data_IF_820957700208
#
_entry.id   IF_820957700208
#
_cell.length_a   1.000
_cell.length_b   1.000
_cell.length_c   1.000
_cell.angle_alpha   90.00
_cell.angle_beta   90.00
_cell.angle_gamma   90.00
#
_symmetry.space_group_name_H-M   'P 1'
#
loop_
_entity.id
_entity.type
_entity.pdbx_description
1 polymer ?
#
# COMPACT_ATOMS: atom_id res chain seq x y z
N UNK A 1 -13.90 -4.98 14.52
CA UNK A 1 -13.12 -5.45 15.08
C UNK A 1 -11.86 -4.06 15.33
N UNK A 2 -11.60 -3.09 13.90
CA UNK A 2 -10.74 -2.06 14.01
C UNK A 2 -11.76 -1.35 14.48
N UNK A 3 -12.80 -0.50 14.93
CA UNK A 3 -13.70 0.30 15.87
C UNK A 3 -13.04 -0.23 17.05
N UNK A 4 -12.69 -1.45 17.86
CA UNK A 4 -12.27 -1.92 19.18
C UNK A 4 -10.79 -1.19 19.63
N UNK A 5 -9.64 -0.63 18.16
CA UNK A 5 -8.62 -0.37 18.29
C UNK A 5 -8.28 0.97 19.24
N UNK A 6 -7.46 0.92 20.09
CA UNK A 6 -7.17 1.80 21.28
C UNK A 6 -6.78 2.95 20.61
N UNK A 7 -6.33 3.25 19.97
CA UNK A 7 -5.86 3.90 18.81
C UNK A 7 -6.09 3.75 17.08
N UNK A 8 -6.97 4.35 16.66
CA UNK A 8 -7.43 4.22 15.55
C UNK A 8 -6.36 4.49 14.10
N UNK A 9 -5.24 3.92 14.22
CA UNK A 9 -4.35 3.48 13.41
C UNK A 9 -3.89 2.68 12.87
N UNK A 10 -3.21 2.02 12.10
CA UNK A 10 -3.29 1.26 11.31
C UNK A 10 -1.63 1.68 10.15
N UNK A 11 -0.99 0.76 10.49
CA UNK A 11 0.28 0.94 9.64
C UNK A 11 0.04 -0.07 8.26
N UNK A 12 0.18 0.50 7.42
CA UNK A 12 -0.77 0.02 5.90
C UNK A 12 0.68 -0.63 5.47
N UNK A 13 0.05 -2.06 4.47
CA UNK A 13 1.17 -3.12 3.44
C UNK A 13 1.87 -2.00 2.84
N UNK A 14 3.07 -2.27 2.88
CA UNK A 14 4.19 -1.81 2.06
C UNK A 14 4.93 -2.55 1.34
N UNK A 15 4.24 -3.34 0.51
CA UNK A 15 5.51 -4.05 -0.47
C UNK A 15 6.78 -3.75 -1.01
N UNK A 16 7.88 -4.95 -1.16
CA UNK A 16 8.93 -4.34 -1.15
C UNK A 16 10.06 -3.82 0.14
N UNK A 17 10.00 -4.12 1.03
CA UNK A 17 10.56 -3.94 2.15
C UNK A 17 10.42 -3.40 3.40
N UNK A 18 9.31 -2.02 3.20
CA UNK A 18 9.23 -1.72 4.63
C UNK A 18 8.63 -1.80 5.54
N UNK A 19 6.89 -3.07 5.52
CA UNK A 19 6.61 -3.70 6.39
C UNK A 19 7.40 -4.60 6.61
N UNK A 20 7.88 -4.63 8.09
CA UNK A 20 8.59 -5.77 8.78
C UNK A 20 7.87 -6.04 10.24
N UNK A 21 7.95 -7.46 10.77
CA UNK A 21 7.40 -7.87 11.94
C UNK A 21 7.24 -6.59 12.87
N UNK A 22 8.75 -5.82 12.95
CA UNK A 22 9.04 -5.33 13.96
C UNK A 22 8.24 -3.74 14.02
N UNK A 23 8.29 -3.26 12.68
CA UNK A 23 6.95 -1.90 12.52
C UNK A 23 6.00 -2.52 13.17
N UNK A 24 5.33 -3.61 12.42
CA UNK A 24 3.67 -4.14 13.31
C UNK A 24 3.39 -4.27 14.15
N UNK A 25 4.93 -4.50 14.98
CA UNK A 25 4.65 -5.16 16.47
C UNK A 25 5.05 -3.53 17.55
N UNK A 26 5.88 -2.75 16.90
CA UNK A 26 6.06 -1.79 17.78
C UNK A 26 3.97 -0.61 17.60
N UNK A 27 3.74 -1.10 15.99
CA UNK A 27 2.18 -0.06 16.09
C UNK A 27 1.37 -0.78 16.69
N UNK A 28 1.60 -2.09 17.33
CA UNK A 28 0.32 -2.80 17.75
C UNK A 28 0.38 -2.53 19.41
N UNK A 29 1.85 -2.69 19.81
CA UNK A 29 1.61 -2.47 21.52
C UNK A 29 1.85 -1.16 21.42
N UNK A 30 1.98 0.32 20.66
CA UNK A 30 1.08 1.38 20.31
C UNK A 30 -0.26 1.95 20.71
N UNK A 31 -0.77 0.08 20.56
CA UNK A 31 -2.25 0.38 20.72
C UNK A 31 -3.30 0.64 18.95
N UNK A 32 -2.04 0.51 17.86
CA UNK A 32 -2.67 0.93 16.50
C UNK A 32 -3.20 -0.85 16.25
N UNK A 33 -3.18 -0.86 14.76
CA UNK A 33 -2.78 -2.59 14.32
C UNK A 33 -1.84 -2.02 13.09
N UNK A 34 -1.47 -3.42 12.45
CA UNK A 34 -0.77 -3.23 11.72
C UNK A 34 -0.20 -4.09 10.53
N UNK A 35 -0.18 -4.09 9.18
CA UNK A 35 0.07 -5.52 8.17
C UNK A 35 1.44 -5.77 7.67
N UNK A 36 1.74 -7.11 7.68
CA UNK A 36 2.27 -7.83 7.06
C UNK A 36 2.35 -6.89 5.26
N UNK A 37 3.15 -7.36 4.34
CA UNK A 37 2.97 -7.32 3.44
C UNK A 37 3.69 -8.58 2.24
N UNK A 38 2.64 -9.20 1.51
CA UNK A 38 2.75 -10.67 0.96
C UNK A 38 3.19 -10.10 0.04
N UNK A 39 3.33 -9.37 -0.93
CA UNK A 39 3.34 -8.55 -1.95
C UNK A 39 5.32 -9.11 -2.32
N UNK A 40 5.69 -9.62 -3.54
CA UNK A 40 6.70 -9.85 -3.95
C UNK A 40 7.58 -10.69 -2.74
N UNK A 41 6.84 -11.21 -1.63
CA UNK A 41 7.65 -12.58 -0.75
C UNK A 41 7.40 -13.40 -1.81
N UNK A 42 8.19 -14.92 -1.32
CA UNK A 42 7.81 -16.29 -1.48
C UNK A 42 6.57 -16.15 -0.41
N UNK A 43 5.96 -17.12 -0.37
CA UNK A 43 4.95 -17.72 0.37
C UNK A 43 6.31 -18.51 1.75
N UNK A 44 7.28 -18.89 1.20
CA UNK A 44 8.23 -19.47 3.00
C UNK A 44 8.79 -18.61 3.61
N UNK A 45 9.30 -16.98 2.72
CA UNK A 45 9.33 -15.83 3.56
C UNK A 45 8.42 -15.20 3.83
N UNK A 46 7.25 -15.12 3.61
CA UNK A 46 5.74 -14.61 4.35
C UNK A 46 5.34 -15.44 5.77
N UNK A 47 5.53 -16.74 5.38
CA UNK A 47 5.69 -17.50 6.39
C UNK A 47 6.51 -17.09 7.76
N UNK A 48 8.30 -16.71 7.51
CA UNK A 48 8.55 -16.87 8.61
C UNK A 48 7.99 -15.20 9.40
N UNK A 49 8.19 -14.39 8.56
CA UNK A 49 7.59 -13.07 8.50
C UNK A 49 5.96 -13.07 9.41
N UNK A 50 5.27 -14.11 9.50
CA UNK A 50 4.12 -14.30 10.08
C UNK A 50 4.20 -14.90 11.04
N UNK A 51 5.42 -16.08 11.70
CA UNK A 51 5.50 -16.94 12.39
C UNK A 51 6.24 -15.35 13.44
N UNK A 52 7.15 -14.54 13.39
CA UNK A 52 7.88 -13.93 13.88
C UNK A 52 6.97 -12.53 14.45
N UNK A 53 6.10 -12.51 13.46
CA UNK A 53 5.01 -11.17 13.99
C UNK A 53 3.91 -11.54 15.01
N UNK A 54 3.58 -13.28 14.83
CA UNK A 54 2.64 -13.60 15.97
C UNK A 54 3.67 -13.85 17.32
N UNK A 55 4.85 -13.93 17.36
CA UNK A 55 5.64 -14.46 18.62
C UNK A 55 5.75 -12.69 18.97
N UNK A 56 5.81 -11.98 18.41
CA UNK A 56 6.08 -10.44 18.77
C UNK A 56 5.07 -9.69 19.31
N UNK A 57 4.09 -9.61 18.96
CA UNK A 57 2.78 -9.00 18.66
C UNK A 57 1.33 -9.63 19.38
N UNK A 58 1.51 -11.26 19.04
CA UNK A 58 0.03 -12.08 19.09
C UNK A 58 -0.69 -12.37 18.03
N UNK A 59 -1.88 -11.93 18.55
CA UNK A 59 -3.01 -12.06 16.96
C UNK A 59 -3.54 -10.71 16.74
N UNK A 60 -2.73 -9.89 17.10
CA UNK A 60 -3.57 -8.24 16.93
C UNK A 60 -2.40 -7.88 15.21
N UNK A 61 -2.86 -8.42 14.24
CA UNK A 61 -2.08 -8.11 13.14
C UNK A 61 -2.71 -8.26 11.71
N UNK A 62 -2.16 -8.19 10.73
CA UNK A 62 -2.55 -9.06 9.23
C UNK A 62 -1.56 -8.89 7.80
N UNK A 63 -2.61 -9.19 7.16
CA UNK A 63 -1.30 -9.90 5.64
C UNK A 63 -2.18 -9.52 4.79
N UNK A 64 -1.17 -8.21 3.96
CA UNK A 64 -2.28 -8.16 2.66
C UNK A 64 -1.20 -8.98 1.20
N UNK A 65 -2.11 -9.25 0.67
CA UNK A 65 -1.91 -9.89 -0.58
C UNK A 65 -2.61 -9.45 -1.62
N UNK A 66 -1.75 -9.60 -2.87
CA UNK A 66 -2.01 -9.10 -3.87
C UNK A 66 -3.12 -9.68 -4.91
N UNK A 67 -4.50 -9.76 -5.04
CA UNK A 67 -5.21 -10.44 -6.59
C UNK A 67 -4.61 -10.46 -7.63
N UNK A 68 -4.75 -11.52 -8.10
CA UNK A 68 -3.74 -11.83 -9.71
C UNK A 68 -4.72 -11.11 -10.50
N UNK A 69 -4.04 -10.26 -11.47
CA UNK A 69 -4.56 -9.53 -12.33
C UNK A 69 -4.69 -10.63 -13.87
N UNK A 70 -5.53 -10.14 -14.73
CA UNK A 70 -5.05 -10.60 -16.09
C UNK A 70 -4.09 -10.20 -16.93
N UNK A 71 -3.15 -11.48 -17.50
CA UNK A 71 -2.65 -11.21 -17.96
C UNK A 71 -1.97 -10.43 -19.36
N UNK A 72 -1.70 -8.91 -19.23
CA UNK A 72 -1.42 -8.16 -20.32
C UNK A 72 -1.01 -8.84 -21.21
N UNK A 73 -1.49 -9.05 -22.32
CA UNK A 73 -1.19 -9.25 -23.93
C UNK A 73 -0.03 -8.17 -24.44
N UNK A 74 0.09 -6.63 -24.13
CA UNK A 74 0.99 -5.63 -24.40
C UNK A 74 2.14 -6.18 -24.70
N UNK A 75 2.84 -6.07 -25.83
CA UNK A 75 4.23 -5.94 -26.14
C UNK A 75 4.82 -4.96 -25.36
N UNK A 76 6.23 -5.54 -24.08
CA UNK A 76 6.65 -4.89 -23.55
C UNK A 76 8.00 -5.15 -24.31
N UNK A 77 8.48 -5.16 -25.13
CA UNK A 77 9.88 -5.37 -25.83
C UNK A 77 10.41 -3.68 -25.79
N UNK A 78 9.79 -3.04 -26.82
CA UNK A 78 9.96 -1.83 -26.88
C UNK A 78 10.42 -1.08 -26.04
N UNK A 79 9.54 -1.41 -24.47
CA UNK A 79 9.94 -0.76 -23.48
C UNK A 79 11.24 -0.81 -23.01
N UNK A 80 11.20 -2.59 -22.94
CA UNK A 80 12.43 -3.22 -22.22
C UNK A 80 13.65 -2.71 -23.02
N UNK A 81 13.71 -2.41 -24.05
CA UNK A 81 15.15 -1.83 -25.30
C UNK A 81 15.21 -0.74 -24.84
N UNK A 82 14.33 0.20 -24.40
CA UNK A 82 14.16 2.05 -23.88
C UNK A 82 14.90 2.04 -22.76
N UNK A 83 14.70 0.90 -21.79
CA UNK A 83 15.55 1.00 -20.78
C UNK A 83 16.87 0.21 -21.00
N UNK A 84 17.67 -0.08 -21.62
CA UNK A 84 18.81 -0.69 -22.00
C UNK A 84 19.90 0.61 -21.31
N UNK A 85 19.78 1.69 -22.14
CA UNK A 85 20.52 3.01 -21.26
C UNK A 85 20.59 2.79 -20.32
N UNK A 86 19.57 3.07 -19.23
CA UNK A 86 19.34 2.96 -18.16
C UNK A 86 20.19 2.32 -17.41
N UNK A 87 20.03 0.81 -18.10
CA UNK A 87 20.25 -0.06 -16.99
C UNK A 87 21.84 -0.25 -17.07
N UNK A 88 22.59 -0.24 -18.42
CA UNK A 88 24.04 0.16 -18.99
C UNK A 88 24.49 1.38 -17.93
N UNK A 89 23.97 2.30 -17.39
CA UNK A 89 24.93 3.46 -16.54
C UNK A 89 24.45 2.87 -14.66
N UNK A 90 24.16 1.27 -14.77
CA UNK A 90 24.01 0.74 -13.12
C UNK A 90 24.92 -0.81 -13.73
N UNK A 91 25.50 -1.31 -15.01
CA UNK A 91 26.09 -2.48 -15.36
C UNK A 91 25.51 -3.35 -15.29
N UNK A 92 23.84 -3.61 -15.39
CA UNK A 92 23.33 -4.47 -15.71
C UNK A 92 22.18 -4.61 -17.00
N UNK A 93 21.23 -5.71 -17.16
CA UNK A 93 20.93 -5.98 -18.20
C UNK A 93 19.45 -5.52 -17.46
N UNK A 94 18.08 -5.24 -18.29
CA UNK A 94 16.40 -5.25 -17.85
C UNK A 94 16.14 -6.92 -17.50
N UNK A 95 15.39 -6.65 -16.52
CA UNK A 95 14.66 -8.06 -16.60
C UNK A 95 13.75 -8.62 -17.89
N UNK A 96 13.31 -10.34 -17.52
CA UNK A 96 12.61 -10.21 -18.55
C UNK A 96 10.86 -9.80 -18.19
N UNK A 97 10.64 -9.65 -19.06
CA UNK A 97 8.83 -9.38 -19.13
C UNK A 97 8.31 -10.37 -18.96
N UNK A 98 7.93 -11.51 -17.97
CA UNK A 98 7.02 -12.08 -18.07
C UNK A 98 6.38 -11.77 -16.88
N UNK A 99 5.09 -12.67 -16.82
CA UNK A 99 3.94 -12.41 -16.32
C UNK A 99 4.25 -13.56 -15.20
N UNK A 100 3.57 -13.00 -14.15
CA UNK A 100 3.50 -13.87 -12.51
C UNK A 100 2.22 -13.74 -11.78
N UNK A 101 1.51 -14.71 -11.20
CA UNK A 101 0.54 -14.25 -9.87
C UNK A 101 1.04 -13.98 -8.49
N UNK A 102 2.26 -13.24 -8.77
CA UNK A 102 2.76 -13.32 -6.88
C UNK A 102 3.16 -14.37 -6.08
N UNK A 103 2.54 -15.96 -6.64
CA UNK A 103 2.23 -16.71 -5.69
C UNK A 103 1.06 -16.98 -5.07
N UNK A 104 0.01 -16.60 -5.33
CA UNK A 104 -1.43 -15.83 -4.91
C UNK A 104 -1.55 -17.57 -4.03
N UNK A 105 -1.97 -18.49 -4.93
CA UNK A 105 -2.74 -19.39 -4.19
C UNK A 105 -2.12 -19.65 -3.12
N UNK A 106 -0.11 -20.39 -2.91
CA UNK A 106 0.13 -20.75 -2.05
C UNK A 106 0.22 -19.75 -0.65
N UNK A 107 0.31 -18.64 -1.32
CA UNK A 107 0.16 -17.16 0.06
C UNK A 107 -1.32 -17.78 0.49
N UNK A 108 -2.22 -17.72 -0.22
CA UNK A 108 -3.53 -17.79 -0.21
C UNK A 108 -3.93 -19.31 0.90
N UNK A 109 -3.31 -19.98 0.69
CA UNK A 109 -3.59 -21.63 1.47
C UNK A 109 -2.13 -21.11 2.69
N UNK A 110 -1.59 -20.17 2.97
CA UNK A 110 -0.52 -20.23 4.08
C UNK A 110 -1.25 -19.59 5.03
N UNK A 111 -2.39 -18.38 4.32
CA UNK A 111 -2.70 -17.58 5.36
C UNK A 111 -4.01 -18.16 6.04
N UNK A 112 -4.75 -19.14 5.10
CA UNK A 112 -6.38 -20.02 5.80
C UNK A 112 -5.11 -20.96 6.80
N UNK A 113 -4.14 -21.63 6.48
CA UNK A 113 -3.56 -22.52 7.32
C UNK A 113 -2.98 -21.88 8.34
N UNK A 114 -3.00 -20.50 8.61
CA UNK A 114 -2.16 -20.22 9.36
C UNK A 114 -3.35 -19.47 10.44
N UNK A 115 -4.34 -18.92 9.78
CA UNK A 115 -5.42 -18.21 10.27
C UNK A 115 -4.78 -17.30 10.73
N UNK A 116 -4.44 -16.70 9.72
CA UNK A 116 -4.10 -14.91 10.20
C UNK A 116 -5.25 -14.05 10.40
N UNK A 117 -5.28 -13.41 11.46
CA UNK A 117 -6.83 -12.59 11.71
C UNK A 117 -6.93 -12.10 11.33
N UNK A 118 -6.31 -11.50 10.06
CA UNK A 118 -6.93 -10.37 9.30
C UNK A 118 -6.28 -10.06 7.89
N UNK A 119 -6.90 -10.49 6.35
CA UNK A 119 -6.31 -10.85 5.32
C UNK A 119 -6.66 -9.81 4.87
N UNK A 120 -5.90 -8.62 4.13
CA UNK A 120 -6.19 -7.66 2.94
C UNK A 120 -5.91 -7.87 1.94
N UNK A 121 -6.90 -7.42 1.05
CA UNK A 121 -6.44 -7.33 -0.98
C UNK A 121 -6.22 -6.36 -1.44
N UNK A 122 -5.51 -6.84 -2.54
CA UNK A 122 -5.34 -5.14 -3.25
C UNK A 122 -4.90 -5.47 -4.79
N UNK A 123 -5.90 -5.23 -5.91
CA UNK A 123 -5.91 -4.68 -7.30
C UNK A 123 -7.36 -5.76 -7.51
N UNK A 124 -8.03 -5.99 -6.27
CA UNK A 124 -9.31 -6.90 -6.74
C UNK A 124 -9.67 -7.55 -5.78
N UNK A 125 -10.68 -8.13 -6.27
CA UNK A 125 -11.60 -8.75 -5.05
C UNK A 125 -11.26 -10.14 -5.30
N UNK A 126 -10.99 -11.40 -4.07
CA UNK A 126 -10.91 -12.57 -4.13
C UNK A 126 -11.94 -13.08 -4.64
N UNK A 127 -12.13 -14.55 -5.07
CA UNK A 127 -13.02 -15.11 -5.31
C UNK A 127 -13.96 -15.07 -4.59
N UNK A 128 -15.47 -15.84 -4.45
CA UNK A 128 -15.94 -15.74 -3.40
C UNK A 128 -15.51 -17.32 -2.51
N UNK A 129 -15.05 -18.14 -3.43
CA UNK A 129 -15.00 -19.38 -2.77
C UNK A 129 -13.43 -19.16 -1.38
N UNK A 130 -12.68 -18.28 -2.17
CA UNK A 130 -11.60 -18.07 -1.33
C UNK A 130 -12.31 -16.86 -0.04
N UNK A 131 -12.82 -16.25 -0.46
CA UNK A 131 -13.57 -15.55 0.88
C UNK A 131 -14.18 -16.56 2.02
N UNK A 132 -14.91 -17.40 1.13
CA UNK A 132 -16.04 -18.75 2.05
C UNK A 132 -14.53 -19.49 2.94
N UNK A 133 -13.39 -19.71 1.94
CA UNK A 133 -12.29 -20.69 3.07
C UNK A 133 -11.86 -19.63 4.27
N UNK A 134 -11.49 -18.17 3.88
CA UNK A 134 -11.00 -17.63 4.46
C UNK A 134 -11.91 -17.50 5.95
N UNK A 135 -13.54 -17.37 5.75
CA UNK A 135 -14.12 -17.52 6.96
C UNK A 135 -14.66 -18.20 7.90
N UNK A 136 -14.28 -19.58 7.01
CA UNK A 136 -13.90 -20.78 7.23
C UNK A 136 -13.23 -21.24 8.50
N UNK A 137 -12.03 -20.28 8.57
CA UNK A 137 -10.99 -20.46 9.04
C UNK A 137 -11.05 -19.17 10.12
N UNK A 138 -12.06 -18.59 10.32
CA UNK A 138 -12.32 -17.06 11.37
C UNK A 138 -11.28 -16.25 10.79
N UNK A 139 -10.94 -16.02 9.81
CA UNK A 139 -10.29 -14.61 9.29
C UNK A 139 -11.03 -13.43 8.66
N UNK A 140 -11.16 -12.39 9.43
CA UNK A 140 -11.85 -11.23 8.55
C UNK A 140 -11.26 -10.92 7.16
N UNK A 141 -11.58 -10.54 6.42
CA UNK A 141 -11.15 -9.73 5.10
C UNK A 141 -11.80 -8.51 4.54
N UNK A 142 -10.56 -8.27 4.51
CA UNK A 142 -10.27 -6.56 4.49
C UNK A 142 -9.95 -6.43 2.59
N UNK A 143 -10.77 -6.13 1.73
CA UNK A 143 -10.72 -4.93 0.46
C UNK A 143 -10.56 -3.82 0.45
N UNK A 144 -8.99 -3.66 -0.28
CA UNK A 144 -9.50 -1.97 -0.61
C UNK A 144 -9.50 -1.66 -2.05
N UNK A 145 -10.41 -1.21 -1.89
CA UNK A 145 -11.51 -0.21 -2.92
C UNK A 145 -10.98 1.39 -3.52
N UNK A 146 -11.19 1.91 -4.43
CA UNK A 146 -10.90 2.76 -4.90
C UNK A 146 -12.55 4.00 -5.49
N UNK A 147 -13.51 3.19 -6.02
CA UNK A 147 -14.77 3.75 -6.25
C UNK A 147 -15.90 2.85 -5.73
N UNK A 148 -17.03 3.61 -5.86
CA UNK A 148 -18.02 2.97 -5.48
C UNK A 148 -18.48 1.81 -5.95
N UNK A 149 -18.30 1.27 -7.65
CA UNK A 149 -18.59 0.14 -7.68
C UNK A 149 -17.66 -1.12 -7.23
N UNK A 150 -16.26 -0.58 -7.22
CA UNK A 150 -15.35 -1.68 -6.46
C UNK A 150 -16.24 -1.83 -5.09
N UNK A 151 -16.69 -1.08 -4.34
CA UNK A 151 -16.99 -1.37 -2.86
C UNK A 151 -18.13 -2.21 -3.02
N UNK A 152 -19.00 -1.73 -3.97
CA UNK A 152 -20.51 -2.64 -4.39
C UNK A 152 -19.88 -4.42 -4.75
N UNK A 153 -18.71 -4.04 -5.57
CA UNK A 153 -18.22 -5.65 -6.21
C UNK A 153 -17.97 -6.49 -4.81
N UNK A 154 -16.93 -5.84 -3.78
CA UNK A 154 -16.07 -6.55 -3.20
C UNK A 154 -17.31 -6.98 -1.74
N UNK A 155 -18.17 -5.50 -1.71
CA UNK A 155 -19.34 -6.04 -0.52
C UNK A 155 -20.30 -7.34 -1.01
N UNK A 156 -20.78 -7.32 -2.35
CA UNK A 156 -21.50 -8.52 -3.12
C UNK A 156 -20.23 -10.21 -2.68
N UNK A 157 -18.56 -9.83 -2.75
CA UNK A 157 -18.10 -10.94 -2.69
C UNK A 157 -18.18 -11.43 -1.59
N UNK A 158 -18.23 -10.51 -0.29
CA UNK A 158 -18.32 -11.12 0.88
C UNK A 158 -17.40 -10.40 1.97
N UNK A 159 -16.82 -9.73 1.13
CA UNK A 159 -15.59 -8.44 2.11
C UNK A 159 -16.17 -8.19 3.33
N UNK A 160 -15.85 -8.34 4.27
CA UNK A 160 -15.87 -7.74 6.01
C UNK A 160 -15.66 -6.21 6.08
N UNK A 161 -14.70 -6.02 5.89
CA UNK A 161 -14.26 -4.40 5.59
C UNK A 161 -13.67 -3.63 4.39
N UNK A 162 -14.31 -2.72 3.95
CA UNK A 162 -13.51 -1.82 3.17
C UNK A 162 -12.46 -0.55 3.35
N UNK A 163 -10.56 -1.25 2.94
CA UNK A 163 -10.01 0.12 2.65
C UNK A 163 -10.55 0.55 1.91
N UNK A 164 -10.59 2.49 1.90
CA UNK A 164 -10.77 2.96 0.65
C UNK A 164 -9.59 3.69 0.72
N UNK A 165 -9.18 3.97 -0.78
CA UNK A 165 -7.76 4.38 -0.77
C UNK A 165 -7.84 5.92 -2.02
N UNK A 166 -7.83 6.97 -1.27
CA UNK A 166 -7.46 7.85 -1.87
C UNK A 166 -6.83 7.91 -3.11
N UNK A 167 -6.54 9.21 -4.21
CA UNK A 167 -5.77 9.47 -5.03
C UNK A 167 -4.34 10.03 -4.55
N UNK A 168 -4.55 10.62 -3.30
CA UNK A 168 -3.74 11.07 -2.48
C UNK A 168 -2.25 10.21 -2.03
N UNK A 169 -2.62 8.37 -2.07
CA UNK A 169 -1.90 7.67 -1.39
C UNK A 169 -0.96 7.07 -2.29
N UNK A 170 0.58 7.33 -1.42
CA UNK A 170 1.73 6.57 -2.06
C UNK A 170 1.58 4.93 -2.33
N UNK A 171 2.45 4.85 -3.32
CA UNK A 171 2.41 3.45 -3.85
C UNK A 171 1.39 3.06 -4.48
N UNK A 172 1.09 1.90 -5.24
CA UNK A 172 0.16 1.22 -6.23
C UNK A 172 -0.92 1.89 -5.97
N UNK A 173 -2.21 2.59 -6.87
CA UNK A 173 -3.42 2.74 -6.70
C UNK A 173 -4.18 1.18 -6.64
N UNK A 174 -5.19 0.95 -6.16
CA UNK A 174 -5.80 -0.18 -5.82
C UNK A 174 -7.11 -1.03 -6.55
N UNK A 175 -6.81 0.18 -7.87
CA UNK A 175 -7.87 0.18 -8.91
C UNK A 175 -7.51 -1.69 -9.39
N UNK A 176 -9.62 -1.89 -9.20
CA UNK A 176 -9.46 -3.63 -9.51
C UNK A 176 -9.17 -3.46 -11.26
N UNK A 177 -9.21 -2.70 -11.92
CA UNK A 177 -8.72 -2.75 -13.27
C UNK A 177 -7.73 -1.34 -13.99
N UNK A 178 -6.88 -1.18 -14.50
CA UNK A 178 -6.05 -0.70 -14.83
C UNK A 178 -6.69 -0.04 -16.34
N UNK A 179 -7.19 0.74 -16.31
CA UNK A 179 -7.52 1.42 -17.73
C UNK A 179 -6.23 2.16 -18.50
N UNK A 180 -6.03 1.84 -19.25
CA UNK A 180 -5.02 2.11 -20.16
C UNK A 180 -5.18 3.49 -20.54
N UNK A 181 -6.51 3.87 -21.09
CA UNK A 181 -6.50 4.98 -21.23
C UNK A 181 -6.49 6.09 -20.54
N UNK A 182 -5.97 6.09 -18.89
CA UNK A 182 -5.92 7.03 -18.36
C UNK A 182 -4.39 6.47 -17.38
N UNK A 183 -3.77 7.97 -17.25
CA UNK A 183 -2.46 8.03 -16.25
C UNK A 183 -2.71 7.33 -15.36
N UNK A 184 -3.58 7.22 -14.47
CA UNK A 184 -4.05 7.26 -13.49
C UNK A 184 -4.67 5.65 -13.51
N UNK A 185 -5.54 4.62 -14.25
CA UNK A 185 -5.81 3.68 -14.27
C UNK A 185 -7.43 3.52 -13.96
N UNK A 186 -7.94 5.03 -13.95
CA UNK A 186 -9.08 5.08 -13.41
C UNK A 186 -9.85 6.24 -12.71
N UNK A 187 -10.68 6.64 -12.52
CA UNK A 187 -10.90 8.05 -11.53
C UNK A 187 -10.83 8.30 -10.28
N UNK A 188 -10.16 9.59 -10.42
CA UNK A 188 -9.81 9.80 -9.22
C UNK A 188 -10.02 10.81 -7.92
N UNK A 189 -10.16 10.02 -7.13
CA UNK A 189 -11.35 10.44 -6.34
C UNK A 189 -10.95 11.00 -5.05
N UNK A 190 -10.93 12.16 -4.35
CA UNK A 190 -9.88 12.54 -3.22
C UNK A 190 -10.86 11.82 -1.79
N UNK A 191 -9.68 11.20 -0.93
CA UNK A 191 -10.35 10.19 0.65
C UNK A 191 -11.39 11.00 0.77
N UNK A 192 -11.78 12.08 1.39
CA UNK A 192 -12.94 12.45 1.44
C UNK A 192 -13.95 12.07 0.82
N UNK A 193 -14.25 12.63 0.11
CA UNK A 193 -14.97 11.95 -1.40
C UNK A 193 -15.47 10.48 -1.82
N UNK A 194 -14.11 10.15 -1.60
CA UNK A 194 -14.45 8.53 -1.49
C UNK A 194 -15.30 7.94 -0.54
N UNK A 195 -14.84 8.19 0.59
CA UNK A 195 -15.78 7.74 1.82
C UNK A 195 -16.86 8.52 1.85
N UNK A 196 -17.26 9.36 1.60
CA UNK A 196 -18.65 9.74 1.18
C UNK A 196 -19.37 9.08 0.50
N UNK A 197 -18.37 8.45 -0.50
CA UNK A 197 -19.41 8.23 -2.21
C UNK A 197 -19.73 6.52 -1.50
N UNK A 198 -18.43 6.04 -1.15
CA UNK A 198 -18.53 4.60 -0.80
C UNK A 198 -19.51 4.08 0.37
N UNK A 199 -19.64 5.07 1.16
CA UNK A 199 -20.33 4.85 2.42
C UNK A 199 -21.76 5.11 2.29
N UNK A 200 -21.96 5.41 0.70
CA UNK A 200 -23.34 5.59 0.26
C UNK A 200 -23.90 4.38 0.17
N UNK A 201 -22.60 3.31 -0.49
CA UNK A 201 -23.32 1.96 -1.14
C UNK A 201 -23.23 0.75 -0.03
N UNK A 202 -22.50 1.30 0.93
CA UNK A 202 -22.65 0.04 1.98
C UNK A 202 -22.38 0.57 2.99
N UNK A 203 -22.91 -0.69 4.04
CA UNK A 203 -23.01 -0.42 5.60
C UNK A 203 -21.94 -1.14 6.57
N UNK A 204 -21.02 -1.63 5.52
CA UNK A 204 -19.13 -2.34 5.99
C UNK A 204 -18.88 -1.17 6.52
N UNK A 205 -17.76 -1.95 7.51
CA UNK A 205 -16.84 -0.33 8.25
C UNK A 205 -15.50 -0.33 6.92
N UNK A 206 -15.49 0.92 7.16
CA UNK A 206 -14.57 1.69 6.08
C UNK A 206 -13.29 2.33 6.75
N UNK A 207 -12.35 1.72 6.41
CA UNK A 207 -10.99 2.13 7.04
C UNK A 207 -10.58 3.29 5.67
N UNK A 208 -9.82 4.13 6.19
CA UNK A 208 -9.60 5.49 5.57
C UNK A 208 -8.02 5.24 5.05
N UNK A 209 -7.42 5.62 3.79
CA UNK A 209 -6.12 5.11 3.47
C UNK A 209 -5.90 5.81 2.30
N UNK A 210 -4.56 6.75 2.24
CA UNK A 210 -3.96 7.96 1.19
C UNK A 210 -4.12 9.55 1.80
N UNK A 211 -2.44 9.65 1.58
CA UNK A 211 -2.47 11.03 2.13
C UNK A 211 -2.29 11.49 3.82
N UNK A 212 -2.33 10.28 4.35
CA UNK A 212 -2.76 11.02 5.67
C UNK A 212 -1.37 10.63 6.71
N UNK A 213 -0.85 11.63 7.29
CA UNK A 213 0.22 11.75 8.18
C UNK A 213 0.59 12.21 9.38
N UNK A 214 -0.80 13.14 9.39
CA UNK A 214 -0.81 13.82 10.81
C UNK A 214 -2.10 13.76 11.50
N UNK A 215 -1.78 13.33 12.89
CA UNK A 215 -2.92 13.29 13.46
C UNK A 215 -4.65 14.14 13.23
N UNK A 216 -4.31 15.28 12.91
CA UNK A 216 -5.78 15.78 12.00
C UNK A 216 -6.45 14.90 11.00
N UNK A 217 -5.69 14.33 10.03
CA UNK A 217 -6.25 13.80 9.39
C UNK A 217 -6.80 12.49 9.51
N UNK A 218 -6.14 11.90 10.48
CA UNK A 218 -6.84 10.81 11.18
C UNK A 218 -8.24 11.29 11.70
N UNK A 219 -8.44 12.30 12.54
CA UNK A 219 -9.77 13.28 13.11
C UNK A 219 -10.49 13.21 11.75
N UNK A 220 -10.21 14.24 10.74
CA UNK A 220 -11.40 14.02 9.64
C UNK A 220 -11.39 12.97 9.20
N UNK A 221 -10.99 11.81 8.82
CA UNK A 221 -11.40 10.56 8.26
C UNK A 221 -12.39 10.10 9.18
N UNK A 222 -11.93 10.13 10.15
CA UNK A 222 -12.96 9.23 11.22
C UNK A 222 -14.47 10.11 11.52
N UNK A 223 -13.81 11.76 11.12
CA UNK A 223 -15.45 12.64 11.22
C UNK A 223 -16.11 11.85 10.22
N UNK A 224 -15.49 11.14 8.84
CA UNK A 224 -15.94 11.54 7.63
C UNK A 224 -16.78 9.82 7.84
N UNK A 225 -17.06 9.14 8.43
CA UNK A 225 -17.21 7.93 8.92
C UNK A 225 -16.19 7.08 8.74
N UNK A 226 -14.93 7.10 8.84
CA UNK A 226 -14.24 5.52 9.01
C UNK A 226 -13.98 5.33 10.28
N UNK A 227 -14.40 3.53 10.19
CA UNK A 227 -13.60 2.82 11.90
C UNK A 227 -12.16 3.22 12.00
N UNK A 228 -11.46 3.00 11.43
CA UNK A 228 -9.45 4.10 11.46
C UNK A 228 -9.33 4.10 10.12
N UNK A 229 -7.67 4.72 10.65
CA UNK A 229 -6.97 5.57 9.14
C UNK A 229 -5.73 4.36 8.75
N UNK A 230 -5.94 3.71 7.41
CA UNK A 230 -4.44 3.25 7.75
C UNK A 230 -3.34 4.41 6.65
N UNK A 231 -2.15 4.63 7.06
CA UNK A 231 -1.23 5.09 6.78
C UNK A 231 0.27 4.53 6.37
N UNK A 232 0.53 4.89 5.61
CA UNK A 232 1.75 3.71 4.53
C UNK A 232 3.38 5.01 5.13
N UNK A 233 2.83 6.06 4.49
CA UNK A 233 4.18 6.99 4.02
C UNK A 233 4.49 7.52 5.37
N UNK A 234 3.69 8.30 6.37
CA UNK A 234 4.03 8.10 8.08
C UNK A 234 5.23 7.08 8.33
N UNK A 235 4.91 6.10 8.00
CA UNK A 235 5.65 5.01 8.46
C UNK A 235 7.01 4.26 7.66
N UNK A 236 7.15 5.27 6.72
CA UNK A 236 8.34 4.91 6.00
C UNK A 236 9.90 4.94 6.49
N UNK A 237 9.49 6.44 7.05
CA UNK A 237 10.83 7.04 8.39
C UNK A 237 10.76 6.33 9.67
N UNK A 238 10.02 5.42 9.95
CA UNK A 238 10.32 4.77 11.34
C UNK A 238 11.33 4.20 11.74
N UNK A 239 12.02 3.95 12.81
CA UNK A 239 13.56 3.29 13.05
C UNK A 239 12.92 1.37 13.01
N UNK A 240 11.85 1.43 12.97
CA UNK A 240 11.84 -0.22 12.69
C UNK A 240 11.07 -0.86 11.44
N UNK A 241 10.94 0.19 10.64
CA UNK A 241 10.54 0.17 8.80
C UNK A 241 12.12 -0.43 7.83
N UNK A 242 11.39 -1.04 7.23
CA UNK A 242 12.43 -1.65 6.18
C UNK A 242 12.85 -0.97 5.27
N UNK A 243 12.33 0.59 5.23
CA UNK A 243 12.68 1.26 4.25
C UNK A 243 14.72 1.74 3.89
N UNK A 244 15.17 1.04 2.50
CA UNK A 244 16.34 1.10 2.35
C UNK A 244 17.17 2.36 2.32
N UNK A 245 18.44 2.65 2.64
CA UNK A 245 18.96 4.28 3.03
C UNK A 245 18.99 4.96 1.97
N UNK A 246 18.77 4.76 0.47
CA UNK A 246 18.87 5.65 -0.13
C UNK A 246 17.10 5.50 -0.59
N UNK A 247 16.14 5.56 -0.36
CA UNK A 247 14.74 5.61 -0.23
C UNK A 247 14.62 6.54 0.88
N UNK A 248 15.42 5.89 2.41
CA UNK A 248 14.99 7.15 3.35
C UNK A 248 15.81 8.38 3.03
N UNK A 249 17.00 8.43 2.34
CA UNK A 249 17.91 9.57 2.59
C UNK A 249 16.82 10.40 1.14
N UNK A 250 16.38 10.53 0.35
CA UNK A 250 15.52 10.59 -0.80
C UNK A 250 14.21 11.40 0.08
N UNK A 251 13.76 10.89 1.11
CA UNK A 251 12.65 11.46 2.02
C UNK A 251 13.37 12.82 2.93
N UNK A 252 14.21 12.38 3.11
CA UNK A 252 15.05 13.01 4.07
C UNK A 252 15.05 14.55 3.85
N UNK A 253 15.61 14.09 2.10
CA UNK A 253 16.13 15.67 1.34
C UNK A 253 15.06 16.41 0.92
N UNK A 254 13.63 15.70 0.96
CA UNK A 254 12.22 16.86 0.83
C UNK A 254 12.32 17.29 -0.94
N UNK A 255 11.91 18.21 -1.27
CA UNK A 255 11.92 19.24 -1.92
C UNK A 255 11.39 18.45 -3.53
N UNK A 256 10.93 17.42 -3.30
CA UNK A 256 10.36 16.70 -4.80
C UNK A 256 8.99 16.95 -4.34
N UNK A 257 7.94 16.57 -5.63
CA UNK A 257 6.74 16.57 -5.51
C UNK A 257 6.53 14.64 -6.32
N UNK A 258 5.18 14.59 -6.46
CA UNK A 258 4.97 13.55 -6.31
C UNK A 258 3.69 13.12 -7.58
N UNK A 259 4.13 12.15 -8.38
CA UNK A 259 3.18 11.99 -9.29
C UNK A 259 2.82 10.44 -9.74
N UNK A 260 2.03 10.18 -10.67
CA UNK A 260 1.54 8.98 -10.24
C UNK A 260 2.09 8.45 -12.17
N UNK A 261 2.75 7.14 -11.88
CA UNK A 261 3.53 6.89 -12.92
C UNK A 261 3.49 4.80 -13.40
N UNK A 262 3.21 4.58 -14.27
CA UNK A 262 3.37 3.06 -15.02
C UNK A 262 4.60 2.45 -14.91
N UNK A 263 5.93 3.65 -15.25
CA UNK A 263 6.95 3.11 -15.54
C UNK A 263 7.90 2.02 -14.21
N UNK A 264 7.18 2.55 -13.26
CA UNK A 264 8.41 1.22 -12.86
C UNK A 264 7.79 -0.24 -12.59
N UNK A 265 6.19 -0.44 -12.40
CA UNK A 265 6.08 -1.89 -12.28
C UNK A 265 5.09 -2.06 -13.57
N UNK A 266 4.91 -0.95 -14.83
CA UNK A 266 3.43 -0.94 -15.28
C UNK A 266 1.96 -0.86 -14.70
N UNK A 267 1.71 -0.23 -14.08
CA UNK A 267 0.33 -0.49 -13.10
C UNK A 267 0.78 1.24 -12.70
N UNK A 268 -0.20 2.07 -12.58
CA UNK A 268 -0.27 3.21 -11.66
C UNK A 268 -0.08 3.53 -10.14
N UNK A 269 1.19 4.01 -10.07
CA UNK A 269 1.52 4.57 -8.72
C UNK A 269 2.18 5.55 -8.32
N UNK A 270 1.86 6.08 -6.84
CA UNK A 270 2.24 7.67 -6.91
C UNK A 270 3.75 7.70 -5.99
N UNK A 271 4.97 8.22 -6.82
CA UNK A 271 6.13 8.50 -5.83
C UNK A 271 6.36 9.86 -5.85
N UNK A 272 7.34 9.87 -5.52
CA UNK A 272 8.07 10.93 -5.43
C UNK A 272 9.28 10.82 -7.41
N UNK A 273 9.18 12.44 -7.61
CA UNK A 273 9.48 12.54 -9.11
C UNK A 273 10.93 12.61 -9.18
N UNK A 274 11.64 11.69 -9.91
CA UNK A 274 12.65 11.53 -10.14
C UNK A 274 13.25 11.18 -12.04
N UNK A 275 14.26 11.11 -12.05
CA UNK A 275 14.44 11.11 -13.47
C UNK A 275 14.04 10.00 -14.31
N UNK A 276 13.83 8.68 -13.82
CA UNK A 276 13.44 7.72 -14.32
C UNK A 276 12.49 7.44 -14.34
N UNK A 277 11.10 8.02 -13.73
CA UNK A 277 9.72 9.05 -13.97
C UNK A 277 9.17 9.76 -14.97
N UNK A 278 10.06 10.70 -14.65
CA UNK A 278 9.91 11.89 -15.26
C UNK A 278 10.17 11.11 -17.11
N UNK A 279 11.60 10.70 -17.49
CA UNK A 279 11.67 10.31 -18.68
C UNK A 279 10.96 8.74 -19.01
N UNK A 280 10.35 7.84 -18.34
CA UNK A 280 9.81 7.25 -18.96
C UNK A 280 8.06 6.69 -18.53
N UNK A 281 7.45 7.67 -18.10
CA UNK A 281 6.02 7.44 -18.14
C UNK A 281 4.98 7.44 -18.93
N UNK A 282 5.25 8.31 -19.49
CA UNK A 282 4.95 8.98 -21.08
C UNK A 282 5.02 7.12 -21.86
N UNK A 283 6.03 6.51 -21.99
CA UNK A 283 6.21 5.07 -22.77
C UNK A 283 5.72 4.09 -22.26
N UNK A 284 5.07 4.00 -20.62
CA UNK A 284 5.24 3.04 -20.11
C UNK A 284 3.72 2.10 -20.00
N UNK A 285 3.68 0.89 -20.98
CA UNK A 285 2.04 0.22 -20.76
C UNK A 285 1.61 -0.01 -19.53
N UNK A 286 0.27 -0.30 -19.84
CA UNK A 286 -0.27 -1.12 -18.47
C UNK A 286 -0.23 -2.47 -19.05
N UNK A 287 0.63 -2.83 -18.50
CA UNK A 287 1.35 -4.68 -18.32
C UNK A 287 2.31 -4.52 -17.03
N UNK A 288 1.45 -4.27 -15.70
CA UNK A 288 1.83 -5.53 -14.52
C UNK A 288 1.77 -6.77 -14.75
N UNK A 289 2.08 -8.13 -14.14
CA UNK A 289 3.49 -7.46 -13.22
C UNK A 289 4.89 -7.30 -14.64
N UNK A 290 4.75 -7.57 -15.71
CA UNK A 290 5.63 -7.73 -16.32
C UNK A 290 6.97 -6.11 -16.77
N UNK A 291 5.53 -5.20 -16.40
CA UNK A 291 7.28 -3.88 -16.23
C UNK A 291 8.07 -3.90 -15.39
N UNK A 292 7.29 -4.78 -13.72
CA UNK A 292 7.81 -4.31 -12.12
C UNK A 292 9.05 -5.38 -12.65
N UNK A 293 8.66 -6.33 -13.68
CA UNK A 293 9.97 -7.69 -13.42
C UNK A 293 11.16 -7.02 -14.43
N UNK A 294 10.41 -6.05 -15.71
CA UNK A 294 11.73 -5.61 -16.57
C UNK A 294 12.95 -4.33 -15.33
N UNK A 295 12.13 -4.07 -14.53
CA UNK A 295 12.66 -3.07 -14.20
C UNK A 295 13.04 -3.03 -12.80
N UNK A 296 13.12 -4.47 -11.98
CA UNK A 296 13.78 -4.91 -10.73
C UNK A 296 15.18 -4.91 -10.96
N UNK A 297 16.31 -5.42 -11.68
CA UNK A 297 17.12 -5.38 -11.64
C UNK A 297 17.96 -3.70 -11.84
N UNK A 298 17.36 -3.02 -12.56
CA UNK A 298 17.79 -1.69 -12.28
C UNK A 298 17.59 -0.97 -11.25
N UNK A 299 16.51 -0.67 -10.76
CA UNK A 299 15.96 -0.63 -9.19
C UNK A 299 16.95 -0.88 -7.94
N UNK A 300 17.20 -1.90 -8.48
CA UNK A 300 17.96 -3.35 -7.57
C UNK A 300 19.50 -2.30 -7.18
N UNK A 301 20.23 -2.16 -8.95
CA UNK A 301 21.51 -1.97 -9.29
C UNK A 301 21.58 -0.18 -8.50
N UNK A 302 20.66 0.49 -8.76
CA UNK A 302 20.00 1.65 -8.66
C UNK A 302 20.37 2.43 -6.76
N UNK A 303 19.60 1.24 -6.19
CA UNK A 303 19.44 1.43 -4.24
C UNK A 303 20.79 1.28 -4.15
N UNK A 304 21.52 0.11 -4.86
CA UNK A 304 22.76 -0.39 -4.59
C UNK A 304 23.75 0.50 -4.75
N UNK A 305 23.81 1.54 -5.38
CA UNK A 305 24.48 2.31 -5.79
C UNK A 305 24.29 3.93 -5.24
N UNK A 306 23.13 3.88 -4.19
CA UNK A 306 22.95 4.84 -3.59
C UNK A 306 22.01 6.14 -4.46
N UNK A 307 21.69 5.73 -5.71
CA UNK A 307 21.41 6.93 -6.79
C UNK A 307 19.33 6.60 -7.05
N UNK A 308 19.11 7.82 -5.98
CA UNK A 308 17.31 7.67 -5.83
C UNK A 308 16.89 8.36 -7.43
N UNK A 309 17.80 8.58 -8.68
CA UNK A 309 16.96 8.70 -9.60
C UNK A 309 16.89 7.95 -10.52
N UNK A 310 16.63 6.31 -10.23
CA UNK A 310 16.26 5.09 -10.85
C UNK A 310 15.64 4.23 -9.93
N UNK A 311 15.41 4.36 -8.63
CA UNK A 311 14.86 3.81 -7.52
C UNK A 311 13.28 4.20 -7.64
N UNK A 312 12.24 3.00 -7.20
CA UNK A 312 10.65 3.64 -7.05
C UNK A 312 10.50 3.86 -5.30
N UNK A 313 10.41 5.60 -5.23
CA UNK A 313 10.36 6.08 -4.12
C UNK A 313 9.16 6.19 -4.30
N UNK A 314 7.92 5.03 -3.73
CA UNK A 314 6.62 5.04 -3.03
C UNK A 314 6.44 6.26 -2.15
N UNK A 315 5.37 7.29 -2.79
CA UNK A 315 5.37 8.54 -1.34
C UNK A 315 3.92 9.25 -1.95
N UNK A 316 3.18 8.73 -0.42
CA UNK A 316 2.15 10.10 -0.83
C UNK A 316 2.38 11.76 -0.35
N UNK A 317 0.84 11.94 -1.13
CA UNK A 317 1.46 13.58 -1.55
C UNK A 317 1.61 14.57 -0.52
N UNK A 318 1.65 14.04 0.69
CA UNK A 318 1.83 14.49 2.34
C UNK A 318 2.90 14.39 2.80
N UNK A 319 4.08 13.41 2.13
CA UNK A 319 5.26 13.00 2.62
C UNK A 319 6.32 13.80 3.02
N UNK A 320 6.11 15.52 2.97
CA UNK A 320 7.03 16.57 3.28
C UNK A 320 6.99 16.56 5.01
N UNK A 321 5.27 16.19 5.42
CA UNK A 321 4.62 16.33 6.64
C UNK A 321 5.50 14.61 7.82
N UNK A 322 5.66 14.05 6.82
CA UNK A 322 6.44 12.56 7.79
C UNK A 322 7.29 13.26 8.73
N UNK A 323 7.63 12.76 9.89
CA UNK A 323 8.52 12.27 10.50
C UNK A 323 9.20 10.66 10.84
N UNK A 324 10.35 11.35 11.32
CA UNK A 324 11.67 10.00 11.64
C UNK A 324 11.20 9.55 13.40
N UNK A 325 11.52 8.46 13.77
CA UNK A 325 11.94 7.73 15.18
C UNK A 325 10.93 6.66 15.25
N UNK A 326 11.28 5.93 16.45
CA UNK A 326 9.99 4.75 16.90
C UNK A 326 8.64 4.98 16.43
N UNK A 327 8.30 3.90 15.65
CA UNK A 327 6.97 3.44 15.28
C UNK A 327 6.01 3.67 16.47
N UNK A 328 6.13 3.40 17.76
CA UNK A 328 5.45 3.79 18.76
C UNK A 328 5.01 5.37 18.77
N UNK A 329 6.42 6.24 19.27
CA UNK A 329 6.32 7.01 19.06
C UNK A 329 5.02 7.96 18.18
N UNK A 330 5.41 7.69 16.73
CA UNK A 330 4.56 8.21 15.77
C UNK A 330 3.35 7.56 15.50
N UNK A 331 3.01 6.93 16.44
CA UNK A 331 1.58 6.15 16.60
C UNK A 331 0.75 7.10 17.98
N UNK A 332 1.71 7.13 19.04
CA UNK A 332 1.06 8.33 20.04
C UNK A 332 1.08 9.03 19.87
N UNK A 333 1.94 10.29 18.99
CA UNK A 333 2.24 11.93 18.58
C UNK A 333 0.66 11.85 17.41
N UNK A 334 0.08 10.84 16.54
CA UNK A 334 -1.04 10.76 15.92
C UNK A 334 -2.27 10.66 16.62
N UNK A 335 -2.26 10.03 17.86
CA UNK A 335 -3.37 9.89 18.59
C UNK A 335 -3.74 11.24 19.36
N UNK A 336 -2.51 11.82 19.71
CA UNK A 336 -2.79 13.27 20.45
C UNK A 336 -2.81 14.53 19.77
N UNK A 337 -2.46 14.66 18.57
CA UNK A 337 -2.96 15.42 17.40
C UNK A 337 -4.49 15.19 16.66
N UNK A 338 -5.10 14.10 16.56
CA UNK A 338 -6.24 13.40 16.50
C UNK A 338 -7.03 14.48 17.92
N UNK A 339 -6.72 13.94 18.98
CA UNK A 339 -7.73 14.69 19.92
C UNK A 339 -7.58 15.72 19.73
N UNK A 340 -6.52 16.83 19.79
CA UNK A 340 -6.23 17.98 19.94
C UNK A 340 -7.02 18.62 18.42
N UNK A 341 -7.06 18.25 17.33
CA UNK A 341 -7.98 18.86 16.18
C UNK A 341 -9.27 18.44 16.61
N UNK A 342 -10.11 17.35 17.28
CA UNK A 342 -11.30 16.95 17.18
C UNK A 342 -11.91 17.96 18.28
N UNK A 343 -11.10 18.57 19.48
CA UNK A 343 -11.15 19.97 20.32
C UNK A 343 -10.77 21.37 20.13
N UNK A 344 -10.49 21.68 19.05
CA UNK A 344 -10.42 22.50 18.17
C UNK A 344 -11.64 22.74 17.33
N UNK A 345 -12.12 21.28 16.49
CA UNK A 345 -12.70 21.03 15.72
C UNK A 345 -14.34 21.93 16.51
N UNK A 346 -14.23 21.14 17.78
CA UNK A 346 -15.85 21.66 18.33
C UNK A 346 -15.72 22.40 19.08
N UNK A 347 -15.14 23.44 19.54
CA UNK A 347 -15.02 24.80 19.66
C UNK A 347 -15.05 25.76 18.98
N UNK A 348 -15.22 25.31 17.38
CA UNK A 348 -15.30 26.18 16.33
C UNK A 348 -17.24 25.95 16.00
N UNK A 349 -17.77 24.71 16.40
CA UNK A 349 -19.03 24.46 16.14
C UNK A 349 -19.77 25.24 17.58
N UNK A 350 -19.53 25.54 18.52
CA UNK A 350 -19.82 26.03 19.37
C UNK A 350 -19.89 25.32 20.86
#
# INVERSE_FOLDING_TARGET
MFESLRVPVIAAPMAGGPSTPELVTSVVRAGGFGFLAGGYLTAATLADQIHKTRELAGESFGVNLFVPGVRSLVDVTSYADRLRGEADRYGVAPGAGRWDDDGYAAKLDLVVERRVPVVSFTFGTPLVADIERLHEAGVTVVVTVTTPDEAREAATAGADVLCVQGFEAGGHRAVFTDDASSDSGGPLLGLLSALRLIGAETDLPLVAAGGLVHGADVAATLSAGAVAAQLGTAFLRADEAGTNGTYRAALDAGGRQTAITRAFSGRPARGLENRFLRENSAAAPAAYPQLNNITKPVRAAATAAGDPEAVSLWAGQTYPLTESGPAERIVARLAEQAREAVSAAARRFG
#
